data_IF_553497129063
#
_entry.id   IF_553497129063
#
_cell.length_a   1.000
_cell.length_b   1.000
_cell.length_c   1.000
_cell.angle_alpha   90.00
_cell.angle_beta   90.00
_cell.angle_gamma   90.00
#
_symmetry.space_group_name_H-M   'P 1'
#
loop_
_entity.id
_entity.type
_entity.pdbx_description
1 polymer ?
#
# COMPACT_ATOMS: atom_id res chain seq x y z
N UNK A 1 15.46 1.93 -6.81
CA UNK A 1 16.00 2.73 -5.39
C UNK A 1 15.98 2.48 -4.44
N UNK A 2 14.49 3.26 -3.98
CA UNK A 2 14.13 3.17 -2.67
C UNK A 2 13.86 2.54 -1.92
N UNK A 3 12.87 1.19 -2.49
CA UNK A 3 12.75 -0.24 -1.91
C UNK A 3 14.47 -0.47 -1.75
N UNK A 4 15.29 -0.94 -2.33
CA UNK A 4 16.76 -0.99 -1.21
C UNK A 4 17.33 -0.30 -0.53
N UNK A 5 17.15 1.18 -0.26
CA UNK A 5 17.59 1.60 0.77
C UNK A 5 16.70 1.51 1.82
N UNK A 6 15.30 1.16 1.80
CA UNK A 6 14.68 0.49 3.02
C UNK A 6 14.71 -1.08 3.17
N UNK A 7 15.86 -1.78 2.58
CA UNK A 7 15.79 -2.76 2.56
C UNK A 7 14.74 -4.06 2.09
N UNK A 8 13.91 -3.19 1.97
CA UNK A 8 12.76 -4.13 0.98
C UNK A 8 12.95 -5.07 0.41
N UNK A 9 12.84 -6.33 0.45
CA UNK A 9 13.01 -7.38 -0.77
C UNK A 9 11.98 -7.17 -2.08
N UNK A 10 12.26 -7.38 -3.03
CA UNK A 10 12.01 -7.72 -4.32
C UNK A 10 10.38 -8.51 -4.49
N UNK A 11 10.78 -9.89 -3.76
CA UNK A 11 10.27 -11.11 -3.81
C UNK A 11 8.95 -10.89 -2.45
N UNK A 12 9.69 -10.87 -1.56
CA UNK A 12 8.75 -10.22 -0.36
C UNK A 12 7.79 -9.37 -0.87
N UNK A 13 8.32 -7.94 -1.24
CA UNK A 13 7.15 -6.64 -1.58
C UNK A 13 6.30 -7.25 -2.42
N UNK A 14 6.73 -8.59 -3.37
CA UNK A 14 5.74 -8.68 -4.24
C UNK A 14 4.78 -9.64 -3.76
N UNK A 15 5.24 -10.78 -3.04
CA UNK A 15 4.14 -11.22 -2.42
C UNK A 15 3.37 -10.85 -0.90
N UNK A 16 3.53 -10.02 -0.75
CA UNK A 16 2.90 -8.68 0.40
C UNK A 16 1.76 -7.86 -0.64
N UNK A 17 1.92 -7.67 -1.84
CA UNK A 17 1.09 -6.77 -2.48
C UNK A 17 0.09 -7.36 -3.17
N UNK A 18 0.92 -8.75 -3.99
CA UNK A 18 0.05 -9.20 -5.14
C UNK A 18 -0.35 -11.12 -4.83
N UNK A 19 0.42 -11.67 -3.81
CA UNK A 19 -0.49 -12.29 -3.08
C UNK A 19 -1.79 -12.81 -2.92
N UNK A 20 -2.27 -14.15 -2.81
CA UNK A 20 -3.82 -14.34 -2.76
C UNK A 20 -3.89 -13.23 -1.39
N UNK A 21 -5.74 -13.13 -1.53
CA UNK A 21 -6.51 -11.64 -0.31
C UNK A 21 -4.57 -10.77 0.17
N UNK A 22 -4.05 -10.48 -0.66
CA UNK A 22 -3.31 -9.54 0.11
C UNK A 22 -3.54 -8.00 0.54
N UNK A 23 -4.71 -7.56 0.15
CA UNK A 23 -5.05 -6.01 0.78
C UNK A 23 -6.10 -6.55 0.74
N UNK A 24 -6.69 -5.55 2.62
CA UNK A 24 -7.36 -5.48 3.45
C UNK A 24 -7.36 -3.63 3.27
N UNK A 25 -8.93 -3.72 2.78
CA UNK A 25 -9.45 -2.06 2.95
C UNK A 25 -9.94 -1.36 4.16
N UNK A 26 -9.33 -0.23 4.51
CA UNK A 26 -9.39 -0.05 5.95
C UNK A 26 -11.17 0.97 5.31
N UNK A 27 -11.97 0.90 6.12
CA UNK A 27 -13.41 1.21 5.29
C UNK A 27 -13.93 2.34 6.21
N UNK A 28 -12.46 3.44 6.56
CA UNK A 28 -12.93 4.54 6.91
C UNK A 28 -12.64 5.72 6.01
N UNK A 29 -13.06 6.23 4.51
CA UNK A 29 -12.56 7.25 4.31
C UNK A 29 -12.48 8.74 5.35
N UNK A 30 -11.33 8.73 6.07
CA UNK A 30 -10.81 9.77 6.69
C UNK A 30 -11.12 11.03 6.27
N UNK A 31 -10.47 12.10 6.81
CA UNK A 31 -11.09 13.71 6.33
C UNK A 31 -10.31 13.69 4.73
N UNK A 32 -9.15 12.96 3.93
CA UNK A 32 -8.60 13.45 2.67
C UNK A 32 -9.53 12.30 2.00
N UNK A 33 -10.61 11.66 1.71
CA UNK A 33 -12.03 10.92 1.16
C UNK A 33 -10.74 10.23 0.76
N UNK A 34 -10.10 9.60 0.56
CA UNK A 34 -8.74 8.87 -0.02
C UNK A 34 -9.21 7.24 0.63
N UNK A 35 -9.38 6.17 -0.33
CA UNK A 35 -9.51 4.89 0.47
C UNK A 35 -8.03 4.37 0.96
N UNK A 36 -7.76 3.71 1.58
CA UNK A 36 -6.65 2.84 2.50
C UNK A 36 -6.81 0.96 2.12
N UNK A 37 -5.62 1.01 1.51
CA UNK A 37 -5.71 -0.63 1.72
C UNK A 37 -4.21 -0.57 2.79
N UNK A 38 -4.39 -2.03 3.45
CA UNK A 38 -3.06 -2.48 4.34
C UNK A 38 -2.89 -4.34 3.83
N UNK A 39 -1.68 -4.21 3.82
CA UNK A 39 -1.44 -5.66 3.25
C UNK A 39 -1.47 -6.77 4.43
N UNK A 40 -1.53 -7.89 4.13
CA UNK A 40 -2.37 -8.73 5.11
C UNK A 40 -1.13 -8.96 6.04
N UNK A 41 0.37 -8.47 5.84
CA UNK A 41 1.18 -8.75 6.95
C UNK A 41 1.47 -7.41 7.61
N UNK A 42 0.44 -6.07 7.45
CA UNK A 42 0.55 -5.28 7.87
C UNK A 42 1.60 -4.55 7.68
N UNK A 43 2.83 -4.56 6.49
CA UNK A 43 4.30 -4.16 6.68
C UNK A 43 3.86 -2.67 5.70
N UNK A 44 2.59 -2.78 4.29
CA UNK A 44 2.48 -1.66 3.10
C UNK A 44 1.17 -1.14 3.57
N UNK A 45 1.21 0.16 3.60
CA UNK A 45 -0.07 0.76 3.32
C UNK A 45 -0.14 1.56 1.65
N UNK A 46 -1.38 1.47 0.91
CA UNK A 46 -1.71 1.59 -0.33
C UNK A 46 -2.78 2.87 -0.10
N UNK A 47 -2.81 3.99 -0.19
CA UNK A 47 -3.20 5.22 -0.23
C UNK A 47 -3.49 5.31 -2.15
N UNK A 48 -5.03 5.81 -2.06
CA UNK A 48 -5.60 6.13 -3.49
C UNK A 48 -5.23 7.98 -3.08
N UNK A 49 -4.53 8.29 -5.04
CA UNK A 49 -4.55 9.81 -4.94
C UNK A 49 -5.34 9.84 -6.03
N UNK A 50 -5.76 11.87 -5.73
CA UNK A 50 -6.31 12.65 -7.10
C UNK A 50 -5.48 12.82 -8.03
N UNK A 51 -5.64 12.69 -9.15
CA UNK A 51 -4.95 13.67 -10.04
C UNK A 51 -4.28 14.64 -9.52
N UNK A 52 -5.10 15.47 -9.31
CA UNK A 52 -4.53 16.53 -8.56
C UNK A 52 -3.43 16.60 -7.60
N UNK A 53 -3.46 15.69 -6.62
CA UNK A 53 -2.23 15.06 -5.97
C UNK A 53 -1.33 14.99 -5.91
N UNK A 54 -1.21 14.38 -7.28
CA UNK A 54 -0.33 13.87 -8.82
C UNK A 54 0.50 15.09 -8.96
N UNK A 55 2.25 15.53 -8.73
CA UNK A 55 2.89 16.56 -8.97
C UNK A 55 3.50 15.98 -9.95
#
# INVERSE_FOLDING_TARGET
YLRRLFKVDAADYMLSICGNDALRELSSPGKSGSFFYLTHDDRYMIKTMKKSEMK
#
